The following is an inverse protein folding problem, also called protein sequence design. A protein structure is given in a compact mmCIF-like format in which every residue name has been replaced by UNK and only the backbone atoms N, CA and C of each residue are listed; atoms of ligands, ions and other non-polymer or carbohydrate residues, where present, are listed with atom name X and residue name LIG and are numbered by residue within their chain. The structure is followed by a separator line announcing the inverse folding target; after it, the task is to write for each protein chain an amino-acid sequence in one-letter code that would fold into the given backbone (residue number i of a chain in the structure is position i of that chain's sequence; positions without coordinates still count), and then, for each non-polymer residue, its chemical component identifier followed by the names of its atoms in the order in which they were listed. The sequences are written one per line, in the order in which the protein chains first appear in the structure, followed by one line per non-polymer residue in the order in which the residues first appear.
data_IF_682648007747
#
_entry.id   IF_682648007747
#
_cell.length_a   1.000
_cell.length_b   1.000
_cell.length_c   1.000
_cell.angle_alpha   90.00
_cell.angle_beta   90.00
_cell.angle_gamma   90.00
#
_symmetry.space_group_name_H-M   'P 1'
#
loop_
_entity.id
_entity.type
_entity.pdbx_description
1 polymer ?
#
# COMPACT_ATOMS: atom_id res chain seq x y z
N UNK A 1 -27.92 -15.13 -2.22
CA UNK A 1 -26.50 -14.66 -2.76
C UNK A 1 -26.37 -13.10 -2.52
N UNK A 2 -25.56 -12.60 -1.22
CA UNK A 2 -25.55 -11.58 -0.62
C UNK A 2 -24.35 -11.16 -1.34
N UNK A 3 -23.92 -9.99 -2.01
CA UNK A 3 -23.01 -9.29 -2.24
C UNK A 3 -22.21 -8.60 -0.67
N UNK A 4 -21.45 -9.43 0.09
CA UNK A 4 -20.52 -8.50 1.28
C UNK A 4 -19.65 -7.61 0.43
N UNK A 5 -20.28 -5.92 0.67
CA UNK A 5 -18.75 -5.00 0.84
C UNK A 5 -17.88 -5.14 1.74
N UNK A 6 -16.80 -6.41 1.50
CA UNK A 6 -15.62 -6.27 2.75
C UNK A 6 -14.84 -4.57 2.26
N UNK A 7 -15.19 -4.00 3.02
CA UNK A 7 -14.32 -2.45 3.56
C UNK A 7 -13.50 -3.31 4.20
N UNK A 8 -11.87 -3.39 3.47
CA UNK A 8 -10.99 -3.92 5.02
C UNK A 8 -10.45 -2.58 5.51
N UNK A 9 -10.01 -2.72 6.86
CA UNK A 9 -9.99 -1.45 8.02
C UNK A 9 -9.02 -0.41 7.79
N UNK A 10 -9.58 0.81 8.54
CA UNK A 10 -8.17 2.00 8.34
C UNK A 10 -7.46 2.05 9.70
N UNK A 11 -6.50 2.88 10.24
CA UNK A 11 -5.94 3.31 11.03
C UNK A 11 -6.33 4.52 11.35
N UNK A 12 -7.10 4.82 13.12
CA UNK A 12 -7.45 6.18 12.75
C UNK A 12 -6.18 7.39 13.35
N UNK A 13 -6.37 8.31 12.15
CA UNK A 13 -5.74 9.13 12.07
C UNK A 13 -6.69 10.56 13.61
N UNK A 14 -5.05 10.48 14.18
CA UNK A 14 -5.10 11.60 15.47
C UNK A 14 -6.02 12.58 15.03
N UNK A 15 -7.30 13.18 16.19
CA UNK A 15 -8.18 13.92 15.93
C UNK A 15 -7.68 15.62 16.64
N UNK A 16 -7.29 16.32 15.69
CA UNK A 16 -6.70 17.63 16.08
C UNK A 16 -8.04 18.46 16.07
N UNK A 17 -8.49 19.04 16.78
CA UNK A 17 -9.51 19.79 16.86
C UNK A 17 -9.60 21.02 16.21
N UNK A 18 -10.20 21.25 15.14
CA UNK A 18 -11.11 22.90 14.85
C UNK A 18 -12.69 22.55 14.22
N UNK A 19 -12.53 23.25 14.44
CA UNK A 19 -14.46 24.15 14.28
C UNK A 19 -15.28 23.98 13.03
N UNK A 20 -16.64 23.19 13.24
CA UNK A 20 -17.36 23.53 12.28
C UNK A 20 -17.86 24.48 11.39
N UNK A 21 -17.67 24.09 9.81
CA UNK A 21 -18.43 24.71 8.89
C UNK A 21 -19.14 23.60 8.21
N UNK A 22 -20.46 23.59 8.18
CA UNK A 22 -20.98 22.89 6.90
C UNK A 22 -20.87 23.32 5.87
N UNK A 23 -19.94 22.83 5.10
CA UNK A 23 -20.05 23.23 3.52
C UNK A 23 -21.01 21.57 3.11
N UNK A 24 -21.68 21.17 2.46
CA UNK A 24 -22.57 20.25 1.58
C UNK A 24 -21.65 19.98 0.69
N UNK A 25 -20.14 20.30 0.65
CA UNK A 25 -18.98 19.96 -0.33
C UNK A 25 -19.76 17.94 -0.79
N UNK A 26 -20.20 18.22 -1.14
CA UNK A 26 -20.42 16.69 -2.50
C UNK A 26 -18.75 16.11 -2.58
N UNK A 27 -18.41 14.96 -1.70
CA UNK A 27 -17.01 14.50 -1.77
C UNK A 27 -16.54 14.19 -2.79
N UNK A 28 -15.78 14.79 -3.86
CA UNK A 28 -15.51 14.61 -5.31
C UNK A 28 -15.52 13.35 -5.29
N UNK A 29 -16.50 12.37 -6.28
CA UNK A 29 -16.31 10.79 -6.60
C UNK A 29 -15.07 10.57 -6.73
N UNK A 30 -14.99 9.78 -6.08
CA UNK A 30 -13.58 9.06 -5.93
C UNK A 30 -13.00 8.51 -6.98
N UNK A 31 -11.70 8.89 -7.54
CA UNK A 31 -11.20 7.92 -8.72
C UNK A 31 -10.60 6.82 -8.55
N UNK A 32 -11.66 5.52 -8.20
CA UNK A 32 -11.73 4.25 -8.43
C UNK A 32 -11.00 4.18 -10.07
N UNK A 33 -10.08 3.45 -10.04
CA UNK A 33 -9.67 2.55 -11.45
C UNK A 33 -9.87 1.07 -11.24
N UNK A 34 -10.13 0.34 -12.09
CA UNK A 34 -9.99 -0.74 -12.33
C UNK A 34 -8.52 -1.34 -12.35
N UNK A 35 -7.63 -2.19 -11.89
CA UNK A 35 -6.42 -2.67 -12.19
C UNK A 35 -6.39 -3.55 -12.38
N UNK A 36 -7.23 -5.13 -11.95
CA UNK A 36 -6.83 -6.46 -11.96
C UNK A 36 -8.58 -7.30 -11.97
N UNK A 37 -8.68 -8.57 -12.31
CA UNK A 37 -9.72 -9.05 -11.60
C UNK A 37 -8.78 -10.09 -10.43
N UNK A 38 -9.89 -11.15 -9.89
CA UNK A 38 -9.60 -11.59 -8.60
C UNK A 38 -8.94 -12.75 -8.80
N UNK A 39 -8.94 -13.58 -10.14
CA UNK A 39 -8.53 -14.39 -10.47
C UNK A 39 -6.83 -14.37 -10.61
N UNK A 40 -6.15 -13.08 -10.80
CA UNK A 40 -5.14 -12.27 -11.26
C UNK A 40 -4.15 -12.63 -10.14
N UNK A 41 -4.38 -12.76 -9.41
CA UNK A 41 -4.08 -12.18 -8.14
C UNK A 41 -4.35 -13.45 -7.22
N UNK A 42 -3.96 -15.13 -6.94
CA UNK A 42 -4.17 -15.87 -6.21
C UNK A 42 -3.89 -15.35 -4.58
N UNK A 43 -4.25 -16.13 -3.69
CA UNK A 43 -4.26 -15.95 -2.54
C UNK A 43 -2.36 -16.17 -2.17
N UNK A 44 -1.93 -15.36 -1.51
CA UNK A 44 -0.26 -15.17 -1.50
C UNK A 44 0.31 -14.75 -2.18
N UNK A 45 -0.31 -14.51 -3.21
CA UNK A 45 0.57 -13.84 -4.26
C UNK A 45 0.65 -12.26 -4.43
N UNK A 46 1.34 -11.65 -5.33
CA UNK A 46 1.20 -9.87 -5.36
C UNK A 46 1.46 -9.76 -7.10
N UNK A 47 1.20 -8.67 -6.95
CA UNK A 47 1.40 -7.78 -9.02
C UNK A 47 1.11 -6.80 -9.03
N UNK A 48 2.13 -6.47 -10.17
CA UNK A 48 2.35 -4.92 -10.59
C UNK A 48 1.29 -4.60 -11.19
N UNK A 49 0.16 -3.21 -10.95
CA UNK A 49 -0.52 -2.79 -11.94
C UNK A 49 -0.11 -1.19 -11.45
N UNK A 50 -1.06 -0.47 -12.98
CA UNK A 50 -0.92 0.49 -13.20
C UNK A 50 -1.97 1.38 -12.79
N UNK A 51 -2.14 2.23 -12.11
CA UNK A 51 -2.92 3.46 -11.51
C UNK A 51 -3.03 4.85 -11.25
N UNK A 52 -3.56 5.59 -12.21
CA UNK A 52 -3.55 7.33 -12.05
C UNK A 52 -1.73 7.72 -12.44
N UNK A 53 -1.22 6.57 -13.21
CA UNK A 53 0.35 7.29 -13.54
C UNK A 53 1.26 6.63 -12.76
N UNK A 54 0.32 6.00 -11.43
CA UNK A 54 1.39 5.77 -10.75
C UNK A 54 1.81 3.83 -10.90
N UNK A 55 2.92 3.15 -10.77
CA UNK A 55 3.10 1.78 -10.42
C UNK A 55 3.03 1.03 -9.34
N UNK A 56 1.81 0.35 -8.91
CA UNK A 56 1.48 -0.48 -7.83
C UNK A 56 1.92 -1.21 -7.12
N UNK A 57 1.70 -2.43 -5.73
CA UNK A 57 2.35 -3.30 -6.31
C UNK A 57 0.78 -3.87 -4.91
N UNK A 58 -0.09 -4.34 -5.80
CA UNK A 58 -0.87 -5.44 -5.23
C UNK A 58 -0.39 -6.94 -4.14
N UNK A 59 -1.35 -7.14 -3.38
CA UNK A 59 -1.59 -7.96 -2.22
C UNK A 59 -2.19 -8.79 -2.17
N UNK A 60 -2.69 -10.01 -2.26
CA UNK A 60 -3.85 -10.88 -1.76
C UNK A 60 -3.40 -11.46 -0.57
N UNK A 61 -3.55 -10.92 0.40
CA UNK A 61 -3.16 -11.62 1.81
C UNK A 61 -4.28 -12.01 2.03
N UNK A 62 -4.28 -13.50 3.45
CA UNK A 62 -5.30 -14.02 4.35
C UNK A 62 -6.32 -13.09 4.44
N UNK A 63 -6.10 -11.67 4.88
CA UNK A 63 -6.91 -10.58 5.66
C UNK A 63 -7.62 -9.82 4.33
N UNK A 64 -7.03 -10.28 2.91
CA UNK A 64 -7.58 -9.12 2.50
C UNK A 64 -6.12 -8.46 0.89
N UNK A 65 -7.00 -7.70 0.28
CA UNK A 65 -6.13 -7.03 -1.10
C UNK A 65 -5.48 -5.98 -0.26
N UNK A 66 -4.84 -5.32 -0.71
CA UNK A 66 -4.04 -4.44 -0.25
C UNK A 66 -3.06 -3.89 -1.67
N UNK A 67 -3.16 -2.21 -1.64
CA UNK A 67 -2.31 -2.08 -2.36
C UNK A 67 -1.28 -0.57 -2.20
N UNK A 68 0.26 -0.71 -2.53
CA UNK A 68 0.69 -0.01 -2.05
C UNK A 68 2.25 0.21 -3.11
N UNK A 69 2.58 1.27 -3.18
CA UNK A 69 3.76 1.89 -4.18
C UNK A 69 4.71 0.51 -4.66
N UNK A 70 5.09 0.86 -5.84
CA UNK A 70 5.69 -0.78 -6.06
C UNK A 70 6.99 -0.32 -6.04
N UNK A 71 7.85 0.58 -5.27
CA UNK A 71 9.12 1.18 -5.27
C UNK A 71 9.67 1.32 -4.34
N UNK A 72 10.42 1.15 -3.54
CA UNK A 72 11.18 1.21 -2.31
C UNK A 72 11.49 2.36 -2.06
N UNK A 73 10.91 3.68 -0.81
CA UNK A 73 10.93 4.73 -1.44
C UNK A 73 12.56 4.99 -0.61
N UNK A 74 13.37 4.00 -0.11
CA UNK A 74 14.74 4.42 -0.08
C UNK A 74 15.51 4.74 -1.22
N UNK A 75 15.66 3.95 -2.17
CA UNK A 75 16.22 4.21 -3.33
C UNK A 75 15.59 3.20 -4.52
N UNK A 76 14.24 3.51 -4.64
CA UNK A 76 13.68 2.71 -5.41
C UNK A 76 13.85 1.27 -6.41
N UNK A 77 14.41 0.66 -5.33
CA UNK A 77 14.44 -0.88 -5.84
C UNK A 77 12.74 -1.67 -5.87
N UNK A 78 12.52 -1.89 -6.83
CA UNK A 78 11.58 -2.70 -7.20
C UNK A 78 10.87 -3.69 -5.82
N UNK A 79 9.77 -3.16 -4.99
CA UNK A 79 9.23 -4.67 -4.38
C UNK A 79 8.46 -5.59 -4.74
N UNK A 80 8.62 -5.88 -5.92
CA UNK A 80 7.79 -7.59 -6.46
C UNK A 80 8.73 -8.40 -5.71
N UNK A 81 10.02 -8.04 -6.18
CA UNK A 81 11.05 -9.42 -6.10
C UNK A 81 11.54 -9.27 -4.08
N UNK A 82 10.86 -8.52 -3.58
CA UNK A 82 11.03 -8.43 -2.18
C UNK A 82 10.68 -9.52 -1.36
N UNK A 83 11.01 -10.26 0.00
CA UNK A 83 10.68 -11.35 0.58
C UNK A 83 9.31 -10.82 1.28
N UNK A 84 8.27 -11.50 1.30
CA UNK A 84 6.94 -11.34 2.46
C UNK A 84 7.07 -12.31 3.38
N UNK A 85 7.35 -11.26 4.22
CA UNK A 85 7.88 -12.39 6.25
C UNK A 85 6.25 -12.38 7.00
N UNK A 86 5.81 -13.46 7.28
CA UNK A 86 4.70 -13.04 8.87
C UNK A 86 3.74 -12.83 7.85
N UNK A 87 3.39 -12.80 6.70
CA UNK A 87 2.27 -12.71 5.66
C UNK A 87 1.78 -11.02 5.00
N UNK A 88 2.27 -10.37 6.02
CA UNK A 88 2.41 -8.76 5.60
C UNK A 88 3.51 -8.01 5.67
N UNK A 89 4.58 -8.74 6.16
CA UNK A 89 6.09 -7.65 6.18
C UNK A 89 6.51 -7.76 4.79
N UNK A 90 6.66 -6.58 4.15
CA UNK A 90 7.33 -6.77 2.85
C UNK A 90 9.07 -6.37 2.93
N UNK A 91 9.51 -7.44 2.89
CA UNK A 91 11.41 -6.51 3.14
C UNK A 91 12.19 -6.71 1.73
N UNK A 92 12.03 -5.30 1.65
CA UNK A 92 12.74 -4.94 0.02
C UNK A 92 14.17 -5.61 -0.18
N UNK A 93 14.31 -6.29 -1.48
CA UNK A 93 15.85 -6.76 -1.46
C UNK A 93 16.69 -6.52 -2.07
N UNK A 94 17.17 -4.81 -1.85
CA UNK A 94 18.13 -4.54 -2.01
C UNK A 94 18.85 -3.91 -0.30
N UNK A 95 17.91 -3.16 0.62
CA UNK A 95 18.87 -2.61 1.80
C UNK A 95 18.11 -3.31 3.04
N UNK A 96 16.95 -4.36 2.64
CA UNK A 96 16.61 -4.70 3.62
C UNK A 96 15.36 -3.95 4.60
N UNK A 97 15.33 -2.81 4.58
CA UNK A 97 14.21 -2.33 4.67
C UNK A 97 12.76 -3.08 4.54
N UNK A 98 11.74 -3.10 5.98
CA UNK A 98 10.77 -3.85 6.36
C UNK A 98 9.54 -2.91 6.31
N UNK A 99 8.28 -3.35 5.82
CA UNK A 99 7.18 -2.31 5.81
C UNK A 99 6.07 -3.46 6.00
N UNK A 100 5.55 -2.92 6.81
CA UNK A 100 3.77 -3.55 6.59
C UNK A 100 3.18 -2.81 5.61
N UNK A 101 2.83 -3.88 4.55
CA UNK A 101 2.28 -3.46 3.51
C UNK A 101 0.21 -3.33 3.61
N UNK A 102 -0.08 -3.69 5.51
CA UNK A 102 -1.57 -3.04 5.23
C UNK A 102 -1.84 -1.79 5.73
N UNK A 103 -0.75 -1.19 6.14
CA UNK A 103 -0.36 0.10 6.92
C UNK A 103 0.64 1.19 6.26
N UNK A 104 1.46 0.27 5.45
CA UNK A 104 2.29 1.32 5.17
C UNK A 104 3.96 1.72 5.43
N UNK A 105 3.12 1.53 7.66
CA UNK A 105 4.36 1.84 8.04
C UNK A 105 5.88 1.33 8.17
N UNK A 106 6.89 1.96 8.30
CA UNK A 106 8.13 1.48 8.27
C UNK A 106 8.54 0.94 9.92
N UNK A 107 8.62 -1.24 9.44
CA UNK A 107 8.60 -1.78 10.18
C UNK A 107 10.59 -1.98 10.70
N UNK A 108 11.36 -1.23 9.70
CA UNK A 108 13.01 -1.31 10.08
C UNK A 108 13.19 -0.49 8.23
N UNK A 109 13.63 0.24 9.18
CA UNK A 109 14.56 1.20 7.72
C UNK A 109 15.53 0.71 7.03
N UNK A 110 16.33 1.39 5.97
CA UNK A 110 17.53 0.75 5.28
C UNK A 110 19.02 0.47 6.10
N UNK A 111 19.08 -0.48 6.77
CA UNK A 111 20.23 -0.50 7.48
C UNK A 111 21.59 -1.62 7.23
N UNK A 112 21.14 -2.13 5.90
CA UNK A 112 21.70 -3.75 5.39
C UNK A 112 22.13 -3.08 3.76
N UNK A 113 23.42 -3.25 3.44
CA UNK A 113 24.89 -3.69 4.11
C UNK A 113 25.41 -2.62 4.80
N UNK A 114 26.64 -2.64 5.81
CA UNK A 114 27.11 -2.01 6.48
C UNK A 114 27.45 -0.38 5.32
N UNK A 115 27.55 0.12 5.83
CA UNK A 115 27.71 1.33 5.32
C UNK A 115 26.16 2.55 4.64
N UNK A 116 25.56 1.89 4.42
CA UNK A 116 24.40 2.73 3.49
C UNK A 116 23.40 3.02 5.06
N UNK A 117 23.70 3.02 5.97
CA UNK A 117 23.30 3.98 7.24
C UNK A 117 23.62 5.57 6.81
N UNK A 118 25.10 5.69 6.44
CA UNK A 118 25.09 7.05 6.29
C UNK A 118 24.28 7.85 5.16
N UNK A 119 23.53 7.26 4.08
CA UNK A 119 22.81 7.95 3.47
C UNK A 119 21.34 8.17 3.96
N UNK A 120 21.19 7.70 5.32
CA UNK A 120 19.68 7.81 6.47
C UNK A 120 19.40 9.12 6.66
N UNK A 121 20.75 10.00 6.91
CA UNK A 121 20.82 11.31 7.50
C UNK A 121 20.33 12.35 6.20
N UNK A 122 20.62 11.67 4.98
CA UNK A 122 20.04 12.66 3.90
C UNK A 122 18.82 11.90 3.12
N UNK A 123 18.49 11.17 3.42
CA UNK A 123 17.06 10.21 3.13
C UNK A 123 16.77 9.37 4.21
N UNK A 124 15.90 10.29 5.27
CA UNK A 124 15.41 9.34 5.97
C UNK A 124 14.41 8.67 5.99
N UNK A 125 13.75 8.28 7.04
CA UNK A 125 12.66 7.22 7.31
C UNK A 125 11.36 7.73 6.16
N UNK A 126 10.65 6.82 5.76
CA UNK A 126 9.62 7.19 4.39
C UNK A 126 8.45 5.56 4.79
N UNK A 127 7.42 5.87 5.12
CA UNK A 127 6.35 5.18 4.84
C UNK A 127 6.29 4.65 3.29
N UNK A 128 5.56 3.64 3.09
CA UNK A 128 5.03 3.10 1.99
C UNK A 128 3.67 3.90 1.48
N UNK A 129 3.72 4.71 0.55
CA UNK A 129 2.41 4.76 0.29
C UNK A 129 1.30 3.73 -0.06
N UNK A 130 0.42 3.66 0.82
CA UNK A 130 -1.33 2.90 0.41
C UNK A 130 -2.31 3.66 -0.24
N UNK A 131 -3.15 2.47 -1.37
CA UNK A 131 -3.75 3.18 -2.37
C UNK A 131 -5.36 2.04 -1.52
N UNK A 132 -6.28 2.75 -0.84
CA UNK A 132 -7.65 1.96 -0.62
C UNK A 132 -7.66 0.68 -1.75
N UNK A 133 -8.27 -0.14 -1.53
CA UNK A 133 -8.92 -0.98 -2.41
C UNK A 133 -10.28 -1.77 -2.10
N UNK A 134 -10.71 -1.59 -3.12
CA UNK A 134 -12.61 -1.57 -3.27
C UNK A 134 -12.87 -2.93 -4.44
N UNK A 135 -13.28 -4.00 -3.84
CA UNK A 135 -13.88 -5.40 -4.51
C UNK A 135 -15.14 -5.25 -5.03
N UNK A 136 -15.50 -4.81 -6.54
CA UNK A 136 -16.57 -4.47 -6.61
C UNK A 136 -16.83 -5.66 -8.25
N UNK A 137 -17.84 -6.91 -7.91
CA UNK A 137 -17.78 -8.09 -8.39
C UNK A 137 -16.61 -8.75 -8.46
N UNK A 138 -15.90 -9.22 -9.35
CA UNK A 138 -14.86 -10.23 -10.02
C UNK A 138 -13.47 -8.74 -10.42
N UNK A 139 -13.61 -7.40 -9.91
CA UNK A 139 -12.69 -6.20 -10.19
C UNK A 139 -12.37 -5.90 -8.73
N UNK A 140 -10.85 -5.57 -8.78
CA UNK A 140 -10.01 -5.02 -8.26
C UNK A 140 -10.26 -3.87 -8.37
N UNK A 141 -10.47 -2.71 -7.86
CA UNK A 141 -10.54 -0.98 -8.04
C UNK A 141 -9.46 -0.54 -7.01
N UNK A 142 -8.69 0.66 -7.18
CA UNK A 142 -7.92 1.54 -6.18
C UNK A 142 -8.23 2.56 -6.11
N UNK A 143 -8.06 3.43 -5.02
CA UNK A 143 -8.44 4.74 -5.30
C UNK A 143 -6.75 5.41 -5.08
N UNK A 144 -7.09 6.56 -6.37
CA UNK A 144 -5.47 7.41 -6.55
C UNK A 144 -5.58 8.73 -5.90
N UNK A 145 -6.19 8.73 -5.09
CA UNK A 145 -6.52 10.28 -4.70
C UNK A 145 -5.59 10.47 -3.03
#
# INVERSE_FOLDING_TARGET
MLAGNIITSWPKRAAGRYSRLLHTARRPAVALETVAHLDEIPLGTRKVVKAGGHKLLLFHLETGFYATQAYCPHLLAPLKSGKLLGGHILQCPFHRAQFDVTSGEVLRWANFPPGIQALNVLRGERCLATYPVVIEGDQIRVDIR
#
